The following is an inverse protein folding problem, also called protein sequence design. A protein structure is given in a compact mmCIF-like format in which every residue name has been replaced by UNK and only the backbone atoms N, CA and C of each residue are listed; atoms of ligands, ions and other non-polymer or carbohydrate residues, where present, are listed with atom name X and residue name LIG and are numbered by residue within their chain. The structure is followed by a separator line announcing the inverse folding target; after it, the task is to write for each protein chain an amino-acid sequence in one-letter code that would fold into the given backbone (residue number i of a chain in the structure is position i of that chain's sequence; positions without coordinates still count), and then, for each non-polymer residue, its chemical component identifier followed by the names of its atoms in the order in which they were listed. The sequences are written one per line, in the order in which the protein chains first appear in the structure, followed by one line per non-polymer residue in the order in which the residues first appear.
data_IF_967135159815
#
_entry.id   IF_967135159815
#
_cell.length_a   1.000
_cell.length_b   1.000
_cell.length_c   1.000
_cell.angle_alpha   90.00
_cell.angle_beta   90.00
_cell.angle_gamma   90.00
#
_symmetry.space_group_name_H-M   'P 1'
#
loop_
_entity.id
_entity.type
_entity.pdbx_description
1 polymer ?
#
# COMPACT_ATOMS: atom_id res chain seq x y z
N UNK A 1 29.80 8.76 34.05
CA UNK A 1 27.62 8.52 33.88
C UNK A 1 27.81 9.90 33.06
N UNK A 2 27.45 9.59 32.38
CA UNK A 2 26.85 10.17 30.86
C UNK A 2 25.44 10.08 30.66
N UNK A 3 24.17 10.65 31.15
CA UNK A 3 23.19 10.44 31.21
C UNK A 3 22.30 11.04 29.54
N UNK A 4 22.56 10.26 28.39
CA UNK A 4 22.38 10.59 27.17
C UNK A 4 20.50 11.14 27.26
N UNK A 5 20.43 12.04 27.76
CA UNK A 5 18.95 12.60 27.53
C UNK A 5 18.67 12.40 25.92
N UNK A 6 17.72 11.35 26.32
CA UNK A 6 16.73 10.89 24.84
C UNK A 6 16.12 12.20 24.81
N UNK A 7 16.48 12.88 23.62
CA UNK A 7 15.58 14.15 23.08
C UNK A 7 14.55 13.54 22.23
N UNK A 8 13.19 13.50 23.23
CA UNK A 8 12.49 13.34 22.50
C UNK A 8 12.35 13.97 20.80
N UNK A 9 12.11 13.00 20.13
CA UNK A 9 12.11 13.87 18.85
C UNK A 9 10.54 14.66 18.42
N UNK A 10 10.45 15.50 18.59
CA UNK A 10 9.19 16.33 18.44
C UNK A 10 8.65 15.33 17.32
N UNK A 11 7.65 14.83 17.09
CA UNK A 11 6.83 14.42 15.93
C UNK A 11 6.74 15.31 14.78
N UNK A 12 7.13 15.87 13.62
CA UNK A 12 6.67 16.49 12.54
C UNK A 12 4.61 16.51 12.81
N UNK A 13 4.55 18.05 12.48
CA UNK A 13 3.01 18.45 12.92
C UNK A 13 2.54 18.50 10.92
N UNK A 14 1.40 17.63 10.57
CA UNK A 14 0.69 17.81 9.68
C UNK A 14 -0.29 18.12 9.18
N UNK A 15 -0.62 19.07 8.24
CA UNK A 15 -2.22 19.87 8.22
C UNK A 15 -2.18 19.00 6.63
N UNK A 16 -3.55 18.39 7.43
CA UNK A 16 -3.84 17.66 5.70
C UNK A 16 -5.12 18.51 5.15
N UNK A 17 -4.84 18.11 3.86
CA UNK A 17 -6.07 19.14 3.03
C UNK A 17 -6.47 17.83 2.37
N UNK A 18 -7.58 17.68 1.57
CA UNK A 18 -8.19 16.84 0.66
C UNK A 18 -10.17 16.94 0.32
N UNK A 19 -10.49 16.45 -0.19
CA UNK A 19 -11.88 16.65 -0.97
C UNK A 19 -12.55 14.95 -0.09
N UNK A 20 -13.36 14.52 -0.28
CA UNK A 20 -14.34 13.67 0.73
C UNK A 20 -13.70 13.35 1.77
N UNK A 21 -14.72 13.19 3.25
CA UNK A 21 -13.87 12.65 4.36
C UNK A 21 -13.27 11.59 4.26
N UNK A 22 -13.36 10.45 3.13
CA UNK A 22 -13.24 8.95 3.30
C UNK A 22 -12.12 9.33 2.77
N UNK A 23 -11.82 9.78 2.00
CA UNK A 23 -9.58 9.86 1.50
C UNK A 23 -8.93 10.56 2.61
N UNK A 24 -9.58 11.74 3.71
CA UNK A 24 -8.96 11.90 4.61
C UNK A 24 -8.80 10.58 5.74
N UNK A 25 -9.63 10.34 5.93
CA UNK A 25 -9.37 9.26 6.60
C UNK A 25 -7.96 7.69 6.41
N UNK A 26 -8.10 7.66 5.18
CA UNK A 26 -7.02 6.97 4.61
C UNK A 26 -5.56 7.44 4.86
N UNK A 27 -5.68 8.76 4.66
CA UNK A 27 -4.46 9.96 4.32
C UNK A 27 -4.17 9.80 6.25
N UNK A 28 -4.54 10.27 7.03
CA UNK A 28 -4.50 10.27 8.26
C UNK A 28 -3.76 8.61 8.99
N UNK A 29 -4.26 7.61 8.17
CA UNK A 29 -3.07 6.27 8.43
C UNK A 29 -2.07 6.59 7.76
N UNK A 30 -1.48 6.87 6.37
CA UNK A 30 -0.74 7.25 5.25
C UNK A 30 0.33 8.02 6.53
N UNK A 31 -0.02 8.91 7.30
CA UNK A 31 0.83 10.37 7.73
C UNK A 31 0.98 9.33 9.12
N UNK A 32 -0.01 8.92 9.69
CA UNK A 32 0.92 8.21 11.12
C UNK A 32 1.61 6.88 11.03
N UNK A 33 1.53 6.19 9.62
CA UNK A 33 2.80 5.68 9.23
C UNK A 33 4.01 5.79 9.02
N UNK A 34 4.16 7.25 8.74
CA UNK A 34 5.26 7.83 8.51
C UNK A 34 5.46 8.09 10.04
N UNK A 35 4.68 7.89 10.89
CA UNK A 35 5.70 8.48 12.25
C UNK A 35 5.14 10.22 12.54
N UNK A 36 4.57 10.49 11.98
CA UNK A 36 4.09 12.00 11.47
C UNK A 36 2.82 12.56 12.05
N UNK A 37 2.76 13.21 13.38
CA UNK A 37 1.25 13.79 13.31
C UNK A 37 0.24 14.42 13.04
N UNK A 38 -0.96 14.67 12.83
CA UNK A 38 -2.28 14.87 11.99
C UNK A 38 -2.62 16.08 13.15
N UNK A 39 -2.11 17.53 12.75
CA UNK A 39 -2.74 18.70 13.46
C UNK A 39 -4.03 19.13 13.38
N UNK A 40 -4.48 19.23 12.14
CA UNK A 40 -5.93 19.01 11.96
C UNK A 40 -5.84 18.20 9.92
N UNK A 41 -7.22 18.41 9.96
CA UNK A 41 -7.46 18.56 8.52
C UNK A 41 -8.93 19.64 7.82
N UNK A 42 -8.27 19.71 6.73
CA UNK A 42 -9.49 20.54 5.47
C UNK A 42 -10.05 19.75 4.85
N UNK A 43 -11.41 19.64 5.03
CA UNK A 43 -12.23 19.16 3.53
C UNK A 43 -12.49 20.36 2.62
N UNK A 44 -12.15 20.26 1.61
CA UNK A 44 -12.97 20.84 0.13
C UNK A 44 -13.48 20.32 -0.88
N UNK A 45 -15.14 21.31 -0.38
CA UNK A 45 -15.88 21.03 -1.45
C UNK A 45 -15.93 20.44 -2.35
N UNK A 46 -15.00 21.26 -2.98
CA UNK A 46 -14.75 20.84 -4.45
C UNK A 46 -13.32 21.19 -4.41
N UNK A 47 -12.84 20.54 -5.46
CA UNK A 47 -11.51 20.73 -5.63
C UNK A 47 -11.27 21.44 -7.47
N UNK A 48 -10.67 23.05 -7.33
CA UNK A 48 -11.10 23.45 -8.80
C UNK A 48 -9.65 23.39 -9.66
N UNK A 49 -10.01 22.74 -10.21
CA UNK A 49 -8.56 22.42 -11.11
C UNK A 49 -7.76 23.86 -11.58
N UNK A 50 -7.90 24.84 -10.93
CA UNK A 50 -7.12 26.23 -11.09
C UNK A 50 -5.46 25.80 -11.44
N UNK A 51 -5.11 26.32 -12.14
CA UNK A 51 -3.43 26.26 -12.52
C UNK A 51 -2.61 26.14 -11.83
N UNK A 52 -2.63 27.40 -10.92
CA UNK A 52 -1.60 27.76 -9.68
C UNK A 52 -1.62 27.47 -8.93
N UNK A 53 -2.94 26.67 -7.89
CA UNK A 53 -2.82 26.15 -6.61
C UNK A 53 -4.00 24.83 -6.60
N UNK A 54 -4.30 24.63 -7.44
CA UNK A 54 -5.43 23.63 -7.33
C UNK A 54 -6.82 23.88 -6.92
N UNK A 55 -6.67 25.57 -6.44
CA UNK A 55 -8.33 26.29 -6.08
C UNK A 55 -7.73 27.65 -6.40
N UNK A 56 -8.69 28.62 -5.82
CA UNK A 56 -8.60 29.83 -5.77
C UNK A 56 -7.48 30.72 -4.63
N UNK A 57 -7.03 31.33 -5.46
CA UNK A 57 -5.50 32.11 -4.76
C UNK A 57 -6.40 32.39 -3.17
N UNK A 58 -7.37 33.27 -2.60
CA UNK A 58 -7.62 33.27 -1.70
C UNK A 58 -8.10 32.21 -1.02
N UNK A 59 -8.50 30.95 -1.25
CA UNK A 59 -8.55 29.30 -0.39
C UNK A 59 -7.14 29.22 0.21
N UNK A 60 -6.41 29.50 -0.71
CA UNK A 60 -4.77 28.75 -0.93
C UNK A 60 -4.14 29.35 0.46
N UNK A 61 -4.41 30.88 0.57
CA UNK A 61 -4.17 31.49 1.33
C UNK A 61 -4.54 31.45 2.79
N UNK A 62 -5.91 31.23 2.81
CA UNK A 62 -6.64 30.84 3.75
C UNK A 62 -5.99 29.58 4.83
N UNK A 63 -5.75 28.32 4.12
CA UNK A 63 -4.98 27.36 4.58
C UNK A 63 -4.11 27.74 4.72
N UNK A 64 -2.85 28.33 4.20
CA UNK A 64 -1.71 28.41 4.59
C UNK A 64 -1.51 29.54 5.76
N UNK A 65 -2.26 30.16 6.25
CA UNK A 65 -2.47 31.45 7.45
C UNK A 65 -2.81 29.91 8.48
N UNK A 66 -4.11 28.77 8.30
CA UNK A 66 -4.67 27.89 8.77
C UNK A 66 -3.33 26.73 9.98
N UNK A 67 -2.34 26.64 8.51
CA UNK A 67 -1.27 25.73 8.83
C UNK A 67 -0.39 26.44 9.33
N UNK A 68 0.11 28.19 9.42
CA UNK A 68 0.50 28.50 10.36
C UNK A 68 0.33 28.80 11.93
N UNK A 69 -0.84 28.89 12.12
CA UNK A 69 -1.79 29.50 13.09
C UNK A 69 -1.86 27.70 14.32
N UNK A 70 -1.70 26.88 13.33
CA UNK A 70 -1.85 25.60 14.43
C UNK A 70 0.44 24.66 14.78
N UNK A 71 0.45 25.35 13.92
CA UNK A 71 2.29 25.71 13.90
C UNK A 71 2.63 24.48 13.47
N UNK A 72 1.69 23.73 12.39
CA UNK A 72 1.76 22.84 11.18
C UNK A 72 3.40 22.95 11.04
N UNK A 73 4.15 21.92 10.37
CA UNK A 73 5.37 21.76 9.83
C UNK A 73 5.38 21.45 8.62
N UNK A 74 4.30 21.28 8.09
CA UNK A 74 4.07 20.64 6.48
C UNK A 74 2.28 20.70 6.11
N UNK A 75 2.22 21.11 4.90
CA UNK A 75 0.85 20.41 4.40
C UNK A 75 1.12 18.99 3.39
N UNK A 76 -0.21 17.88 3.72
CA UNK A 76 -0.27 17.41 2.71
C UNK A 76 -1.29 17.13 1.96
N UNK A 77 -2.07 17.23 0.73
CA UNK A 77 -2.27 17.60 -0.34
C UNK A 77 -3.11 15.78 -0.38
N UNK A 78 -4.26 15.35 -0.03
CA UNK A 78 -4.87 13.71 -0.70
C UNK A 78 -4.65 14.11 -1.96
N UNK A 79 -4.22 14.88 -3.30
CA UNK A 79 -4.29 14.80 -4.43
C UNK A 79 -3.12 15.14 -5.14
N UNK A 80 -3.00 14.72 -6.26
CA UNK A 80 -1.32 14.75 -7.33
C UNK A 80 -1.62 16.34 -7.43
N UNK A 81 -0.15 16.69 -6.87
CA UNK A 81 0.68 17.86 -7.06
C UNK A 81 1.20 17.92 -8.32
N UNK A 82 1.02 18.58 -9.40
CA UNK A 82 2.32 19.07 -10.05
C UNK A 82 3.67 19.68 -9.86
N UNK A 83 4.35 19.49 -10.10
CA UNK A 83 5.67 20.16 -9.70
C UNK A 83 5.52 21.77 -9.50
N UNK A 84 4.65 22.20 -10.31
CA UNK A 84 4.51 24.15 -10.34
C UNK A 84 3.66 24.45 -9.74
N UNK A 85 2.35 23.48 -9.04
CA UNK A 85 1.30 23.89 -8.08
C UNK A 85 2.51 23.43 -6.76
N UNK A 86 2.85 22.65 -6.19
CA UNK A 86 3.96 22.34 -5.14
C UNK A 86 4.23 23.47 -4.89
N UNK A 87 5.28 23.95 -6.12
CA UNK A 87 6.18 25.11 -5.92
C UNK A 87 5.82 26.52 -5.41
N UNK A 88 4.19 26.56 -5.95
CA UNK A 88 3.40 28.05 -6.28
C UNK A 88 2.64 27.83 -4.30
N UNK A 89 2.52 26.61 -3.62
CA UNK A 89 2.00 26.45 -2.50
C UNK A 89 3.17 26.45 -1.09
N UNK A 90 4.40 26.03 -1.65
CA UNK A 90 5.58 26.42 -0.58
C UNK A 90 5.89 27.51 -0.62
N UNK A 91 6.32 28.40 -1.54
CA UNK A 91 6.25 29.96 -2.24
C UNK A 91 5.32 30.41 -0.22
N UNK A 92 3.49 30.56 -0.72
CA UNK A 92 2.93 31.50 -0.25
C UNK A 92 3.24 30.39 0.88
N UNK A 93 3.38 29.65 1.49
CA UNK A 93 3.46 29.03 3.03
C UNK A 93 4.58 29.53 3.90
N UNK A 94 5.79 28.88 3.01
CA UNK A 94 6.79 28.77 3.20
C UNK A 94 7.53 27.50 4.03
N UNK A 95 6.43 26.49 4.00
CA UNK A 95 7.64 25.03 4.40
C UNK A 95 6.78 24.56 3.27
N UNK A 96 7.36 23.26 3.73
CA UNK A 96 6.87 21.37 2.69
C UNK A 96 5.75 21.45 2.36
N UNK A 97 5.14 20.80 1.30
CA UNK A 97 3.78 20.70 0.92
C UNK A 97 4.55 19.19 0.11
N UNK A 98 3.37 18.16 0.54
CA UNK A 98 3.51 17.33 -0.09
C UNK A 98 2.36 16.59 -0.65
N UNK A 99 2.26 15.65 -1.58
CA UNK A 99 1.08 15.38 -2.04
C UNK A 99 1.25 13.65 -1.37
N UNK A 100 -0.33 12.95 -1.42
CA UNK A 100 -0.24 11.78 -1.39
C UNK A 100 0.84 10.47 -1.70
N UNK A 101 1.16 11.18 -3.22
CA UNK A 101 2.23 10.01 -3.55
C UNK A 101 4.24 10.48 -2.87
N UNK A 102 3.77 11.21 -2.37
CA UNK A 102 5.29 11.42 -1.80
C UNK A 102 5.24 10.76 -0.43
N UNK A 103 3.92 11.12 -0.04
CA UNK A 103 3.55 10.20 1.43
C UNK A 103 3.76 8.35 1.28
N UNK A 104 3.62 8.44 -0.09
CA UNK A 104 3.29 6.70 0.06
C UNK A 104 5.03 6.40 -0.49
N UNK A 105 5.31 7.01 -1.24
CA UNK A 105 6.72 6.99 -1.58
C UNK A 105 7.70 7.15 -0.14
N UNK A 106 7.56 7.41 0.39
CA UNK A 106 8.34 7.44 1.44
C UNK A 106 8.12 6.39 2.29
N UNK A 107 6.38 6.46 2.58
CA UNK A 107 6.18 4.55 3.61
C UNK A 107 7.30 3.70 2.82
N UNK A 108 7.26 3.72 1.43
CA UNK A 108 7.65 2.34 0.67
C UNK A 108 9.10 2.43 0.74
N UNK A 109 9.77 3.41 0.77
CA UNK A 109 11.25 3.86 1.27
C UNK A 109 11.64 3.52 2.91
N UNK A 110 10.78 2.77 3.71
CA UNK A 110 11.40 2.65 5.05
C UNK A 110 10.78 1.45 5.31
N UNK A 111 9.98 0.90 4.38
CA UNK A 111 9.33 -0.27 4.47
C UNK A 111 10.52 -1.34 3.51
N UNK A 112 10.78 -1.05 2.40
CA UNK A 112 11.36 -1.77 1.29
C UNK A 112 13.27 -2.95 1.86
N UNK A 113 12.85 -3.97 2.05
CA UNK A 113 14.05 -4.43 2.45
C UNK A 113 14.79 -5.17 1.44
N UNK A 114 13.91 -6.26 0.32
CA UNK A 114 14.51 -6.82 -0.30
C UNK A 114 15.52 -5.88 -1.47
N UNK A 115 16.46 -6.68 -2.38
CA UNK A 115 16.94 -5.59 -3.28
C UNK A 115 16.13 -4.94 -4.44
N UNK A 116 15.31 -5.73 -4.63
CA UNK A 116 13.93 -5.87 -5.73
C UNK A 116 13.62 -4.12 -5.29
N UNK A 117 12.38 -4.67 -4.46
CA UNK A 117 12.15 -3.69 -3.62
C UNK A 117 12.97 -2.27 -3.55
N UNK A 118 13.63 -2.51 -2.91
CA UNK A 118 15.08 -1.15 -2.76
C UNK A 118 15.69 -0.05 -3.98
N UNK A 119 15.62 -0.67 -5.30
CA UNK A 119 15.80 -0.28 -6.07
C UNK A 119 14.65 0.21 -6.92
N UNK A 120 13.17 -0.15 -6.62
CA UNK A 120 12.32 0.42 -7.34
C UNK A 120 11.79 1.24 -6.62
N UNK A 121 11.78 1.44 -5.66
CA UNK A 121 11.21 2.74 -4.45
C UNK A 121 12.13 3.85 -4.90
N UNK A 122 13.55 3.46 -4.93
CA UNK A 122 14.84 4.52 -5.50
C UNK A 122 14.22 4.86 -6.87
N UNK A 123 14.07 4.18 -7.92
CA UNK A 123 13.56 4.60 -9.20
C UNK A 123 12.64 5.56 -9.02
N UNK A 124 11.32 4.30 -8.77
CA UNK A 124 10.12 5.64 -8.75
C UNK A 124 10.11 7.20 -7.46
N UNK A 125 10.70 7.46 -6.80
CA UNK A 125 11.25 8.06 -6.04
C UNK A 125 12.33 9.46 -7.22
N UNK A 126 13.43 9.00 -7.74
CA UNK A 126 14.26 9.41 -8.99
C UNK A 126 13.04 9.47 -9.92
N UNK A 127 12.56 9.38 -10.36
CA UNK A 127 11.01 9.77 -11.65
C UNK A 127 10.25 10.92 -10.98
N UNK A 128 10.07 10.74 -9.57
CA UNK A 128 8.74 11.32 -9.08
C UNK A 128 9.75 12.84 -9.15
N UNK A 129 11.16 12.85 -8.44
CA UNK A 129 11.76 14.12 -8.18
C UNK A 129 12.04 14.66 -9.40
N UNK A 130 12.73 13.88 -10.46
CA UNK A 130 13.13 14.86 -11.57
C UNK A 130 12.59 15.71 -12.29
N UNK A 131 11.39 15.90 -12.53
CA UNK A 131 10.44 16.85 -13.06
C UNK A 131 10.68 18.10 -12.19
N UNK A 132 10.53 17.83 -10.36
CA UNK A 132 10.43 18.43 -9.31
C UNK A 132 12.01 19.45 -9.33
N UNK A 133 13.11 19.26 -9.88
CA UNK A 133 14.42 19.61 -9.86
C UNK A 133 14.36 20.61 -10.64
N UNK A 134 13.62 20.68 -11.31
CA UNK A 134 13.32 22.06 -12.78
C UNK A 134 13.63 23.43 -11.58
N UNK A 135 12.01 23.13 -10.63
CA UNK A 135 12.06 24.24 -10.20
C UNK A 135 12.72 24.63 -9.12
N UNK A 136 13.58 23.91 -8.35
CA UNK A 136 14.76 24.18 -7.22
C UNK A 136 15.22 25.06 -7.61
N UNK A 137 16.24 24.98 -8.60
CA UNK A 137 17.01 26.41 -9.01
C UNK A 137 16.84 27.52 -9.52
N UNK A 138 15.38 27.82 -10.13
CA UNK A 138 14.78 29.11 -10.65
C UNK A 138 14.80 30.09 -9.81
N UNK A 139 14.47 29.70 -8.40
CA UNK A 139 14.54 30.96 -6.96
C UNK A 139 15.77 31.52 -6.83
N UNK A 140 16.61 30.20 -6.83
CA UNK A 140 18.12 30.66 -6.53
C UNK A 140 18.83 32.02 -7.53
N UNK A 141 18.63 31.75 -8.47
CA UNK A 141 19.06 32.70 -10.13
C UNK A 141 18.46 33.87 -9.07
N UNK A 142 17.12 34.35 -8.89
CA UNK A 142 16.73 35.29 -9.13
C UNK A 142 16.37 36.13 -7.54
N UNK A 143 17.44 35.28 -6.77
CA UNK A 143 17.52 35.66 -5.42
C UNK A 143 19.07 36.68 -4.73
N UNK A 144 19.45 36.17 -6.40
CA UNK A 144 20.92 36.98 -6.21
C UNK A 144 20.63 37.89 -7.33
N UNK A 145 20.15 38.87 -7.34
CA UNK A 145 20.24 40.36 -7.85
C UNK A 145 21.78 41.18 -8.37
N UNK A 146 22.07 41.45 -9.08
CA UNK A 146 22.86 42.07 -9.76
C UNK A 146 24.36 41.82 -9.74
N UNK A 147 24.59 41.00 -11.24
CA UNK A 147 25.44 40.86 -12.32
C UNK A 147 25.30 40.93 -13.68
N UNK A 148 26.11 41.31 -14.36
CA UNK A 148 25.28 40.72 -15.79
C UNK A 148 26.64 40.05 -16.28
N UNK A 149 26.55 38.41 -15.68
CA UNK A 149 27.15 37.68 -15.55
C UNK A 149 26.92 36.25 -15.28
N UNK A 150 26.12 36.19 -14.33
CA UNK A 150 25.73 34.75 -13.62
C UNK A 150 24.73 34.01 -14.01
N UNK A 151 24.17 34.32 -15.20
CA UNK A 151 22.55 33.85 -16.06
C UNK A 151 23.22 32.23 -15.93
N UNK A 152 24.55 31.70 -16.45
CA UNK A 152 24.85 30.57 -16.80
C UNK A 152 25.43 29.53 -15.82
N UNK A 153 25.17 29.63 -14.51
CA UNK A 153 26.53 29.04 -13.79
C UNK A 153 24.83 28.18 -12.84
N UNK A 154 23.83 28.69 -12.31
CA UNK A 154 22.45 27.99 -11.72
C UNK A 154 22.14 27.32 -13.41
N UNK A 155 21.99 27.46 -14.04
CA UNK A 155 21.22 26.72 -15.16
C UNK A 155 22.27 24.92 -15.41
N UNK A 156 23.37 25.80 -15.27
CA UNK A 156 24.52 24.51 -15.82
C UNK A 156 24.07 23.83 -14.93
N UNK A 157 24.47 24.16 -13.47
CA UNK A 157 24.31 23.22 -12.04
C UNK A 157 22.96 22.40 -12.20
N UNK A 158 21.63 23.11 -12.10
CA UNK A 158 20.40 22.33 -12.64
C UNK A 158 20.55 21.27 -13.99
N UNK A 159 21.16 21.77 -14.67
CA UNK A 159 21.73 20.81 -15.96
C UNK A 159 22.23 19.43 -15.75
N UNK A 160 23.19 19.51 -14.75
CA UNK A 160 24.40 18.42 -14.69
C UNK A 160 23.48 17.70 -13.16
N UNK A 161 22.58 18.05 -12.68
CA UNK A 161 21.98 17.81 -11.30
C UNK A 161 20.89 16.87 -12.44
N UNK A 162 20.23 16.97 -13.16
CA UNK A 162 19.46 16.65 -13.52
C UNK A 162 20.09 15.32 -14.61
N UNK A 163 21.17 15.65 -15.38
CA UNK A 163 21.97 14.50 -15.64
C UNK A 163 22.35 13.61 -15.31
N UNK A 164 22.54 13.71 -13.47
CA UNK A 164 22.85 12.78 -12.39
C UNK A 164 21.80 11.89 -12.36
N UNK A 165 20.75 12.50 -12.30
CA UNK A 165 19.54 11.77 -11.79
C UNK A 165 19.14 10.88 -12.82
N UNK A 166 19.23 11.62 -14.29
CA UNK A 166 18.90 10.70 -15.27
C UNK A 166 19.87 9.37 -15.78
N UNK A 167 21.06 9.69 -15.28
CA UNK A 167 22.11 8.36 -15.22
C UNK A 167 22.61 7.58 -14.14
N UNK A 168 21.72 8.11 -12.95
CA UNK A 168 21.17 6.88 -11.41
C UNK A 168 19.71 6.53 -12.41
N UNK A 169 18.88 6.86 -12.80
CA UNK A 169 17.58 6.03 -13.34
C UNK A 169 17.67 5.45 -14.20
N UNK A 170 18.82 5.27 -15.07
CA UNK A 170 19.62 4.52 -16.19
C UNK A 170 20.70 3.29 -15.25
N UNK A 171 21.28 3.52 -14.14
CA UNK A 171 21.94 2.38 -13.26
C UNK A 171 20.57 1.53 -13.15
N UNK A 172 19.88 2.16 -12.14
CA UNK A 172 19.00 1.60 -11.02
C UNK A 172 18.11 1.01 -12.36
N UNK A 173 17.31 0.81 -13.28
CA UNK A 173 16.65 0.26 -14.42
C UNK A 173 17.59 -1.06 -14.58
N UNK A 174 18.76 -0.88 -15.30
CA UNK A 174 19.39 -2.47 -15.26
C UNK A 174 19.77 -2.96 -14.74
N UNK A 175 19.95 -2.42 -13.09
CA UNK A 175 19.74 -2.98 -12.27
C UNK A 175 19.35 -4.27 -11.72
N UNK A 176 17.73 -3.18 -11.82
CA UNK A 176 16.56 -4.10 -11.48
C UNK A 176 16.20 -5.22 -12.69
N UNK A 177 16.04 -4.76 -13.91
CA UNK A 177 16.44 -5.76 -15.39
C UNK A 177 17.21 -7.24 -14.64
N UNK A 178 18.07 -7.25 -14.35
CA UNK A 178 18.88 -8.29 -13.76
C UNK A 178 18.57 -9.36 -12.21
N UNK A 179 17.75 -8.29 -11.40
CA UNK A 179 17.13 -8.90 -10.43
C UNK A 179 15.89 -9.64 -11.09
N UNK A 180 14.69 -9.00 -11.61
CA UNK A 180 13.92 -9.55 -12.45
C UNK A 180 14.41 -11.15 -13.07
N UNK A 181 15.06 -10.78 -13.98
CA UNK A 181 15.98 -12.27 -14.84
C UNK A 181 16.24 -13.26 -13.95
N UNK A 182 16.71 -13.14 -12.54
CA UNK A 182 16.82 -14.17 -12.01
C UNK A 182 15.91 -14.22 -11.27
N UNK A 183 14.86 -13.66 -10.84
CA UNK A 183 13.95 -14.12 -9.83
C UNK A 183 13.12 -15.11 -11.34
N UNK A 184 12.91 -14.75 -11.96
CA UNK A 184 11.92 -15.41 -13.08
C UNK A 184 12.68 -16.66 -13.70
N UNK A 185 14.26 -16.88 -13.08
CA UNK A 185 14.94 -18.60 -13.15
C UNK A 185 14.55 -19.37 -12.05
N UNK A 186 14.52 -18.44 -10.82
CA UNK A 186 13.67 -19.43 -9.24
C UNK A 186 12.37 -19.72 -9.50
N UNK A 187 11.31 -19.13 -10.51
CA UNK A 187 10.11 -19.40 -10.89
C UNK A 187 9.99 -20.82 -11.42
N UNK A 188 10.49 -20.28 -12.64
CA UNK A 188 11.08 -21.61 -13.95
C UNK A 188 11.11 -22.68 -12.69
N UNK A 189 12.17 -22.94 -11.73
CA UNK A 189 12.05 -24.07 -10.80
C UNK A 189 11.50 -24.43 -9.91
N UNK A 190 10.42 -23.41 -9.40
CA UNK A 190 8.90 -23.54 -8.12
C UNK A 190 8.44 -24.22 -9.50
N UNK A 191 7.91 -23.35 -10.43
CA UNK A 191 6.91 -23.95 -11.50
C UNK A 191 6.85 -25.77 -11.92
N UNK A 192 8.30 -26.40 -11.46
CA UNK A 192 8.59 -27.59 -11.67
C UNK A 192 8.21 -28.64 -10.25
N UNK A 193 8.30 -28.29 -9.25
CA UNK A 193 8.40 -28.56 -8.03
C UNK A 193 6.51 -29.29 -7.92
N UNK A 194 5.84 -28.95 -8.65
CA UNK A 194 4.55 -29.06 -8.78
C UNK A 194 3.59 -28.78 -7.18
N UNK A 195 4.12 -27.63 -6.53
CA UNK A 195 3.62 -27.02 -5.36
C UNK A 195 2.86 -25.67 -5.77
N UNK A 196 1.89 -25.84 -5.29
CA UNK A 196 0.58 -25.09 -5.52
C UNK A 196 0.74 -23.78 -4.61
N UNK A 197 1.10 -22.29 -5.40
CA UNK A 197 0.97 -21.19 -4.60
C UNK A 197 -0.27 -20.40 -4.63
N UNK A 198 -0.99 -19.70 -3.65
CA UNK A 198 -1.93 -19.28 -3.12
C UNK A 198 -1.45 -18.17 -2.72
N UNK A 199 -2.08 -17.18 -3.15
CA UNK A 199 -2.10 -15.67 -2.89
C UNK A 199 -3.02 -14.71 -2.25
N UNK A 200 -2.53 -14.42 -0.84
CA UNK A 200 -3.26 -12.97 0.00
C UNK A 200 -3.47 -11.72 -0.93
N UNK A 201 -4.28 -11.51 -1.41
CA UNK A 201 -5.03 -9.92 -1.60
C UNK A 201 -5.87 -9.51 -0.94
N UNK A 202 -5.59 -7.89 -1.11
CA UNK A 202 -6.77 -7.22 -0.21
C UNK A 202 -6.01 -5.94 0.25
N UNK A 203 -7.44 -5.09 0.34
CA UNK A 203 -7.14 -3.89 0.86
C UNK A 203 -6.32 -3.45 2.31
N UNK A 204 -5.20 -2.88 2.00
CA UNK A 204 -4.66 -2.42 3.22
C UNK A 204 -5.24 -2.59 4.58
N UNK A 205 -4.72 -3.27 5.75
CA UNK A 205 -4.90 -3.49 7.50
C UNK A 205 -6.53 -3.95 6.86
N UNK A 206 -6.53 -5.14 5.91
CA UNK A 206 -7.82 -5.93 5.74
C UNK A 206 -7.36 -7.31 6.64
N UNK A 207 -6.00 -7.54 7.61
CA UNK A 207 -6.02 -8.29 8.24
C UNK A 207 -4.89 -9.55 7.23
N UNK A 208 -4.22 -9.38 6.17
CA UNK A 208 -3.66 -10.30 5.20
C UNK A 208 -2.28 -10.56 5.87
N UNK A 209 -1.80 -10.10 6.54
CA UNK A 209 -0.33 -10.41 7.40
C UNK A 209 -0.71 -11.52 8.75
N UNK A 210 -1.60 -11.16 9.36
CA UNK A 210 -2.72 -11.74 10.22
C UNK A 210 -3.21 -13.31 10.15
N UNK A 211 -3.71 -13.12 9.00
CA UNK A 211 -4.02 -14.22 8.27
C UNK A 211 -3.15 -15.18 7.72
N UNK A 212 -1.89 -14.69 7.16
CA UNK A 212 -1.28 -15.69 6.99
C UNK A 212 -0.43 -15.89 8.30
N UNK A 213 0.18 -15.48 9.76
CA UNK A 213 0.06 -16.36 10.93
C UNK A 213 -0.70 -17.00 11.35
N UNK A 214 -1.50 -16.75 11.08
CA UNK A 214 -2.68 -17.82 12.06
C UNK A 214 -2.94 -19.15 10.73
N UNK A 215 -2.55 -18.94 9.87
CA UNK A 215 -2.62 -20.10 9.01
C UNK A 215 -1.41 -21.10 9.26
N UNK A 216 -0.23 -20.42 9.64
CA UNK A 216 1.07 -21.05 9.00
C UNK A 216 2.08 -21.10 10.43
N UNK A 217 1.09 -20.41 11.44
CA UNK A 217 2.00 -20.46 13.07
C UNK A 217 3.15 -19.45 13.00
N UNK A 218 3.41 -18.87 12.11
CA UNK A 218 4.50 -18.13 12.07
C UNK A 218 4.39 -16.18 12.53
N UNK A 219 5.75 -15.81 12.97
CA UNK A 219 5.97 -14.52 13.32
C UNK A 219 6.18 -13.57 12.18
N UNK A 220 5.44 -13.44 11.33
CA UNK A 220 5.33 -12.08 10.48
C UNK A 220 5.18 -10.91 11.10
N UNK A 221 6.05 -9.92 10.91
CA UNK A 221 5.70 -8.80 11.20
C UNK A 221 4.09 -8.02 11.14
N UNK A 222 3.25 -7.91 12.31
CA UNK A 222 2.02 -7.24 12.19
C UNK A 222 2.06 -6.09 12.41
N UNK A 223 1.93 -5.10 11.77
CA UNK A 223 1.58 -3.59 12.74
C UNK A 223 -0.30 -3.31 12.73
N UNK A 224 -0.66 -2.65 12.69
CA UNK A 224 -1.94 -1.57 12.66
C UNK A 224 -2.01 -1.07 11.83
N UNK A 225 -1.00 -0.47 10.77
CA UNK A 225 -0.21 0.78 10.16
C UNK A 225 -0.94 0.17 8.72
N UNK A 226 -1.19 1.13 7.41
CA UNK A 226 -0.85 1.02 6.29
C UNK A 226 0.43 0.49 5.94
N UNK A 227 0.04 -0.34 4.87
CA UNK A 227 1.92 -0.76 4.07
C UNK A 227 2.35 -1.95 5.15
N UNK A 228 2.22 -2.23 6.24
CA UNK A 228 2.81 -3.12 7.29
C UNK A 228 3.90 -4.03 6.24
N UNK A 229 3.24 -4.79 5.37
CA UNK A 229 4.45 -5.56 4.36
C UNK A 229 4.27 -4.73 3.00
N UNK A 230 5.22 -4.59 2.60
CA UNK A 230 5.87 -4.07 1.14
C UNK A 230 6.75 -5.32 0.17
N UNK A 231 7.42 -5.97 0.86
CA UNK A 231 7.62 -7.14 -0.12
C UNK A 231 6.98 -8.54 0.64
N UNK A 232 6.78 -9.38 -1.02
CA UNK A 232 6.22 -10.34 -0.74
C UNK A 232 6.83 -11.59 0.39
N UNK A 233 5.69 -11.64 0.93
CA UNK A 233 6.09 -13.03 2.32
C UNK A 233 5.56 -14.47 2.45
N UNK A 234 6.39 -15.00 1.72
CA UNK A 234 5.85 -16.46 1.24
C UNK A 234 6.19 -17.63 2.77
N UNK A 235 5.21 -18.41 3.08
CA UNK A 235 5.21 -19.53 4.03
C UNK A 235 4.58 -21.09 3.30
N UNK A 236 5.12 -21.45 3.55
CA UNK A 236 4.78 -23.34 3.52
C UNK A 236 3.60 -23.34 4.41
N UNK A 237 2.57 -23.79 4.05
CA UNK A 237 1.42 -24.37 4.30
C UNK A 237 1.26 -26.07 4.22
N UNK A 238 1.05 -26.62 5.02
CA UNK A 238 0.58 -28.45 4.69
C UNK A 238 -1.19 -28.06 5.24
N UNK A 239 -1.89 -28.33 4.53
CA UNK A 239 -3.18 -28.92 4.20
C UNK A 239 -3.53 -30.05 4.34
N UNK A 240 -4.19 -30.49 5.43
CA UNK A 240 -4.70 -31.67 5.93
C UNK A 240 -5.95 -31.84 4.96
N UNK A 241 -5.89 -33.51 4.22
CA UNK A 241 -7.57 -33.73 3.36
C UNK A 241 -8.95 -34.25 4.65
N UNK A 242 -9.43 -33.67 4.20
CA UNK A 242 -10.86 -32.91 5.28
C UNK A 242 -11.44 -34.20 5.33
N UNK A 243 -11.13 -35.36 3.88
CA UNK A 243 -11.77 -36.49 3.70
C UNK A 243 -11.07 -37.46 4.81
N UNK A 244 -9.81 -37.44 4.78
CA UNK A 244 -9.05 -38.91 5.70
C UNK A 244 -9.68 -39.21 6.71
N UNK A 245 -9.89 -38.22 7.69
CA UNK A 245 -10.27 -38.76 8.81
C UNK A 245 -11.99 -39.26 9.24
N UNK A 246 -12.19 -39.82 7.90
CA UNK A 246 -13.92 -40.53 7.56
C UNK A 246 -13.92 -41.75 7.02
N UNK A 247 -12.82 -42.03 6.24
CA UNK A 247 -11.99 -43.32 5.91
C UNK A 247 -11.98 -44.41 6.65
N UNK A 248 -12.88 -44.98 6.84
CA UNK A 248 -12.70 -46.83 7.68
C UNK A 248 -12.24 -47.96 6.86
N UNK A 249 -11.72 -47.59 5.74
CA UNK A 249 -11.49 -48.58 4.80
C UNK A 249 -9.78 -47.85 4.16
N UNK A 250 -8.36 -47.96 4.64
CA UNK A 250 -7.64 -48.06 4.27
C UNK A 250 -6.91 -49.02 2.75
N UNK A 251 -8.14 -50.00 2.32
CA UNK A 251 -7.67 -50.99 1.27
C UNK A 251 -7.85 -50.34 -0.16
N UNK A 252 -8.26 -49.14 -0.60
CA UNK A 252 -8.41 -48.47 -1.71
C UNK A 252 -7.02 -47.31 -2.08
N UNK A 253 -6.22 -47.77 -2.75
CA UNK A 253 -4.84 -46.89 -2.57
C UNK A 253 -4.71 -45.31 -2.92
N UNK A 254 -3.60 -44.69 -2.42
CA UNK A 254 -3.66 -43.55 -2.85
C UNK A 254 -4.29 -42.02 -2.13
N UNK A 255 -4.90 -42.38 -0.71
CA UNK A 255 -5.55 -40.72 -0.78
C UNK A 255 -4.17 -40.15 0.48
N UNK A 256 -3.85 -39.15 -0.46
CA UNK A 256 -2.74 -38.44 0.41
C UNK A 256 -3.26 -37.73 1.86
N UNK A 257 -2.28 -37.53 2.65
CA UNK A 257 -2.97 -37.72 3.99
C UNK A 257 -3.20 -35.53 3.73
N UNK A 258 -2.40 -34.87 2.77
CA UNK A 258 -2.74 -33.62 2.94
C UNK A 258 -1.72 -33.41 1.52
N UNK A 259 -1.92 -32.17 1.19
CA UNK A 259 -1.07 -31.23 0.31
C UNK A 259 0.02 -29.88 1.41
N UNK A 260 1.04 -30.26 0.67
CA UNK A 260 2.02 -28.69 0.80
C UNK A 260 1.66 -27.37 -0.23
N UNK A 261 1.21 -26.28 0.17
CA UNK A 261 1.21 -25.07 -0.36
C UNK A 261 2.39 -24.00 -0.45
N UNK A 262 2.43 -23.35 -1.12
CA UNK A 262 3.10 -22.35 -0.93
C UNK A 262 1.81 -20.75 -0.82
N UNK A 263 1.95 -20.18 0.56
CA UNK A 263 1.33 -19.11 1.01
C UNK A 263 1.62 -17.92 1.08
N UNK A 264 1.01 -16.72 -0.06
CA UNK A 264 1.99 -15.47 -0.19
C UNK A 264 1.12 -14.21 0.31
N UNK A 265 1.52 -13.94 1.33
CA UNK A 265 1.29 -11.87 1.84
C UNK A 265 1.61 -10.96 0.86
N UNK A 266 0.98 -10.43 -0.02
CA UNK A 266 1.48 -9.33 -0.51
C UNK A 266 1.35 -8.06 -0.10
N UNK A 267 1.59 -6.69 -1.05
CA UNK A 267 1.21 -5.45 -0.88
C UNK A 267 -0.17 -5.36 -0.48
N UNK A 268 -0.89 -4.51 0.52
CA UNK A 268 -2.01 -3.72 0.69
C UNK A 268 -2.62 -2.97 -0.44
N UNK A 269 -3.52 -2.98 -0.77
CA UNK A 269 -4.01 -2.23 -1.99
C UNK A 269 -4.52 -0.83 -1.09
N UNK A 270 -4.69 0.57 -1.99
CA UNK A 270 -5.28 1.26 -1.50
C UNK A 270 -6.38 2.35 -2.55
N UNK A 271 -6.87 3.30 -2.13
CA UNK A 271 -7.60 3.66 -3.06
C UNK A 271 -6.75 4.87 -3.64
N UNK A 272 -7.43 5.53 -5.07
CA UNK A 272 -6.41 5.91 -6.26
C UNK A 272 -5.16 5.88 -5.90
N UNK A 273 -4.48 4.47 -5.77
CA UNK A 273 -3.54 4.22 -6.47
C UNK A 273 -2.39 4.73 -8.10
N UNK A 274 -1.19 5.57 -7.60
CA UNK A 274 -1.12 5.89 -8.78
C UNK A 274 -0.45 5.45 -9.82
N UNK A 275 -0.79 5.17 -11.02
CA UNK A 275 -0.20 4.00 -12.15
C UNK A 275 0.93 3.61 -11.99
N UNK A 276 2.02 4.88 -12.15
CA UNK A 276 3.43 4.65 -11.62
C UNK A 276 3.72 4.17 -10.57
N UNK A 277 2.90 3.56 -9.32
CA UNK A 277 3.48 2.76 -8.14
C UNK A 277 2.91 1.39 -8.54
N UNK A 278 1.81 1.15 -9.00
CA UNK A 278 1.65 -0.10 -9.75
C UNK A 278 2.65 -1.20 -10.53
N UNK A 279 3.90 0.16 -10.86
CA UNK A 279 4.97 -0.77 -11.14
C UNK A 279 6.12 -0.71 -10.08
N UNK A 280 6.02 -0.23 -9.06
CA UNK A 280 6.67 -0.40 -8.16
C UNK A 280 6.61 -1.67 -7.14
N UNK A 281 4.83 -1.97 -7.29
CA UNK A 281 4.25 -3.52 -6.70
C UNK A 281 4.54 -4.07 -7.23
N UNK A 282 4.91 -4.41 -9.13
CA UNK A 282 5.35 -5.39 -9.69
C UNK A 282 5.54 -6.30 -9.15
N UNK A 283 6.61 -6.49 -8.96
CA UNK A 283 7.20 -8.27 -7.81
C UNK A 283 6.49 -8.58 -7.13
N UNK A 284 5.54 -7.74 -6.40
CA UNK A 284 4.58 -8.45 -5.46
C UNK A 284 3.27 -8.27 -5.85
N UNK A 285 2.60 -7.94 -6.96
CA UNK A 285 1.44 -7.72 -7.95
C UNK A 285 2.01 -8.88 -8.34
N UNK A 286 3.08 -9.64 -9.13
CA UNK A 286 3.92 -10.92 -10.11
C UNK A 286 3.16 -12.01 -9.17
N UNK A 287 3.11 -11.96 -8.01
CA UNK A 287 2.61 -13.16 -7.04
C UNK A 287 1.34 -13.46 -7.35
N UNK A 288 0.86 -11.96 -7.06
CA UNK A 288 -0.70 -12.86 -7.10
C UNK A 288 -0.98 -12.94 -8.86
N UNK A 289 -0.71 -12.11 -9.50
CA UNK A 289 -0.95 -12.47 -11.20
C UNK A 289 -0.75 -13.83 -11.58
N UNK A 290 0.07 -14.53 -10.94
CA UNK A 290 0.25 -16.03 -11.45
C UNK A 290 0.56 -17.14 -10.17
N UNK A 291 -0.62 -16.51 -9.26
CA UNK A 291 -1.11 -17.63 -8.25
C UNK A 291 -1.74 -18.54 -8.62
N UNK A 292 -1.79 -19.89 -7.98
CA UNK A 292 -2.55 -20.95 -8.43
C UNK A 292 -4.39 -20.66 -8.10
N UNK A 293 -4.31 -20.37 -6.82
CA UNK A 293 -5.85 -19.68 -5.97
C UNK A 293 -5.36 -18.00 -5.29
N UNK A 294 -6.24 -17.42 -5.60
CA UNK A 294 -6.47 -16.08 -4.87
C UNK A 294 -7.25 -15.85 -3.47
N UNK A 295 -6.72 -15.36 -2.61
CA UNK A 295 -7.63 -15.22 -1.35
C UNK A 295 -7.60 -13.56 -0.89
N UNK A 296 -8.98 -13.17 -1.52
CA UNK A 296 -9.69 -12.23 -1.30
C UNK A 296 -10.04 -11.84 0.03
N UNK A 297 -8.90 -11.09 0.79
CA UNK A 297 -9.37 -10.94 2.42
C UNK A 297 -10.00 -9.52 2.26
N UNK A 298 -11.16 -9.26 2.57
CA UNK A 298 -12.34 -8.19 2.78
C UNK A 298 -12.27 -7.83 4.67
N UNK A 299 -11.88 -6.55 4.65
CA UNK A 299 -12.47 -6.19 6.23
C UNK A 299 -14.15 -6.15 6.53
N UNK A 300 -14.30 -6.81 7.26
CA UNK A 300 -15.91 -6.76 7.35
C UNK A 300 -16.55 -5.98 8.66
N UNK A 301 -15.60 -5.76 8.91
CA UNK A 301 -16.12 -4.47 9.96
C UNK A 301 -16.02 -2.97 9.32
N UNK A 302 -15.53 -2.74 8.01
CA UNK A 302 -15.31 -1.66 7.38
C UNK A 302 -16.50 -1.24 6.74
N UNK A 303 -16.94 -0.28 6.55
CA UNK A 303 -18.69 0.39 5.79
C UNK A 303 -18.03 0.31 4.20
N UNK A 304 -17.10 0.78 4.21
CA UNK A 304 -16.09 0.48 2.84
C UNK A 304 -16.11 -0.49 2.05
N UNK A 305 -16.08 -1.60 2.21
CA UNK A 305 -15.92 -2.52 1.89
C UNK A 305 -16.23 -3.51 0.91
N UNK A 306 -16.89 -2.97 0.28
CA UNK A 306 -18.11 -2.96 -1.28
C UNK A 306 -17.01 -2.02 -2.14
N UNK A 307 -16.50 -0.48 -1.57
CA UNK A 307 -15.70 0.24 -2.53
C UNK A 307 -14.58 -0.59 -2.53
N UNK A 308 -13.93 -0.80 -1.49
CA UNK A 308 -12.63 -1.81 -1.52
C UNK A 308 -12.46 -2.76 -1.85
N UNK A 309 -13.61 -3.71 -2.11
CA UNK A 309 -13.79 -4.86 -3.51
C UNK A 309 -13.58 -4.44 -4.72
N UNK A 310 -14.21 -3.16 -5.02
CA UNK A 310 -14.31 -3.05 -6.88
C UNK A 310 -12.66 -2.34 -7.01
N UNK A 311 -11.93 -1.93 -5.72
CA UNK A 311 -10.68 -0.97 -5.88
C UNK A 311 -9.84 -2.75 -6.34
N UNK A 312 -9.96 -3.37 -5.46
CA UNK A 312 -9.32 -4.65 -5.59
C UNK A 312 -9.44 -5.16 -6.73
N UNK A 313 -10.69 -5.41 -7.35
CA UNK A 313 -11.14 -6.00 -9.13
C UNK A 313 -10.64 -4.89 -9.92
N UNK A 314 -10.27 -3.87 -9.78
CA UNK A 314 -9.59 -3.14 -10.86
C UNK A 314 -8.51 -3.00 -11.01
N UNK A 315 -7.57 -3.34 -9.60
CA UNK A 315 -6.30 -3.62 -9.56
C UNK A 315 -5.83 -5.15 -10.13
N UNK A 316 -6.61 -6.08 -9.97
CA UNK A 316 -6.60 -7.50 -10.72
C UNK A 316 -6.71 -7.43 -11.87
N UNK A 317 -7.65 -6.85 -12.26
CA UNK A 317 -8.07 -6.70 -13.80
C UNK A 317 -6.66 -5.61 -14.39
N UNK A 318 -5.75 -4.88 -14.08
CA UNK A 318 -4.89 -4.15 -14.25
C UNK A 318 -3.65 -5.14 -15.18
N UNK A 319 -3.44 -6.11 -14.16
CA UNK A 319 -2.33 -7.08 -13.61
C UNK A 319 -2.55 -8.13 -14.25
N UNK A 320 -4.11 -8.31 -15.11
CA UNK A 320 -4.50 -9.47 -15.65
C UNK A 320 -4.44 -10.79 -14.98
N UNK A 321 -4.67 -10.61 -13.25
CA UNK A 321 -4.65 -11.84 -12.41
C UNK A 321 -6.21 -12.79 -12.95
N UNK A 322 -6.27 -14.25 -12.63
CA UNK A 322 -7.35 -14.81 -12.66
C UNK A 322 -8.20 -14.55 -11.70
N UNK A 323 -9.15 -13.98 -11.44
CA UNK A 323 -10.16 -13.70 -10.46
C UNK A 323 -11.13 -14.92 -10.47
N UNK A 324 -11.04 -15.49 -11.63
CA UNK A 324 -12.50 -16.78 -11.72
C UNK A 324 -12.05 -17.79 -10.37
N UNK A 325 -10.24 -18.03 -10.24
CA UNK A 325 -10.18 -19.30 -9.05
C UNK A 325 -9.53 -18.22 -7.97
N UNK A 326 -11.13 -17.89 -7.15
CA UNK A 326 -10.44 -17.05 -6.03
C UNK A 326 -11.45 -17.29 -4.66
N UNK A 327 -11.14 -16.70 -3.53
CA UNK A 327 -11.94 -17.34 -1.99
C UNK A 327 -12.17 -15.96 -1.49
N UNK A 328 -13.27 -15.75 -1.41
CA UNK A 328 -13.41 -14.16 -0.48
C UNK A 328 -13.42 -14.64 0.81
N UNK A 329 -12.53 -14.34 1.45
CA UNK A 329 -12.33 -14.00 2.76
C UNK A 329 -12.75 -13.03 3.70
N UNK A 330 -13.99 -12.88 4.28
CA UNK A 330 -14.57 -12.11 5.28
C UNK A 330 -13.87 -12.20 6.68
N UNK A 331 -12.77 -11.55 7.10
CA UNK A 331 -11.70 -11.36 7.88
C UNK A 331 -12.50 -10.41 9.05
N UNK A 332 -12.01 -10.27 10.31
CA UNK A 332 -12.44 -9.43 11.88
C UNK A 332 -14.07 -9.63 11.99
N UNK A 333 -14.77 -10.62 11.86
CA UNK A 333 -15.92 -11.28 12.18
C UNK A 333 -16.11 -10.70 13.93
N UNK A 334 -15.07 -11.12 14.50
CA UNK A 334 -15.27 -10.31 15.85
C UNK A 334 -15.64 -9.17 16.36
N UNK A 335 -15.23 -8.61 15.20
CA UNK A 335 -16.07 -6.70 15.60
C UNK A 335 -17.59 -7.37 15.32
N UNK A 336 -18.55 -8.02 15.37
CA UNK A 336 -19.97 -7.88 15.19
C UNK A 336 -20.14 -9.14 16.57
N UNK A 337 -19.25 -9.58 17.05
CA UNK A 337 -19.23 -10.80 18.53
C UNK A 337 -19.11 -10.03 19.51
N UNK A 338 -18.12 -8.84 19.44
CA UNK A 338 -17.48 -8.16 21.15
C UNK A 338 -18.33 -6.66 21.26
N UNK A 339 -19.51 -6.73 20.52
CA UNK A 339 -20.60 -5.11 20.07
C UNK A 339 -21.47 -5.97 21.46
N UNK A 340 -21.93 -5.64 23.06
CA UNK A 340 -22.59 -6.13 23.64
C UNK A 340 -24.33 -5.60 23.54
N UNK A 341 -24.35 -4.67 22.65
CA UNK A 341 -25.65 -4.27 22.18
C UNK A 341 -25.66 -4.58 20.39
N UNK A 342 -26.43 -5.19 19.77
CA UNK A 342 -26.29 -5.79 18.23
C UNK A 342 -26.60 -4.25 17.53
N UNK A 343 -26.06 -3.35 17.14
CA UNK A 343 -26.19 -2.54 16.53
C UNK A 343 -27.04 -2.58 15.05
N UNK A 344 -27.88 -2.34 14.77
CA UNK A 344 -29.07 -3.02 13.47
C UNK A 344 -27.98 -2.60 12.45
N UNK A 345 -27.19 -1.66 12.74
CA UNK A 345 -26.36 -0.64 11.57
C UNK A 345 -25.62 -2.15 10.88
N UNK A 346 -24.90 -2.44 11.91
CA UNK A 346 -23.30 -3.28 11.68
C UNK A 346 -24.03 -5.15 11.02
N UNK A 347 -25.44 -5.64 11.85
CA UNK A 347 -26.00 -6.88 10.78
C UNK A 347 -26.10 -6.44 9.69
N UNK A 348 -27.32 -5.55 9.90
CA UNK A 348 -27.49 -4.98 8.49
C UNK A 348 -26.22 -4.54 7.11
N UNK A 349 -25.17 -4.17 7.51
CA UNK A 349 -23.61 -4.15 6.60
C UNK A 349 -23.25 -5.82 6.10
N UNK A 350 -22.97 -6.50 7.67
CA UNK A 350 -22.87 -7.66 7.28
C UNK A 350 -23.80 -8.56 6.71
N UNK A 351 -25.09 -8.54 6.77
CA UNK A 351 -25.80 -9.09 5.77
C UNK A 351 -25.97 -8.67 4.13
N UNK A 352 -25.67 -7.62 3.98
CA UNK A 352 -25.65 -6.89 2.99
C UNK A 352 -23.87 -7.51 1.76
N UNK A 353 -23.48 -7.60 2.87
CA UNK A 353 -21.69 -7.80 2.39
C UNK A 353 -22.42 -9.77 2.17
N UNK A 354 -22.87 -10.49 3.04
CA UNK A 354 -22.89 -11.76 2.67
C UNK A 354 -23.88 -12.16 1.26
N UNK A 355 -24.56 -11.27 0.88
CA UNK A 355 -25.46 -11.39 -0.05
C UNK A 355 -24.95 -10.73 -1.44
N UNK A 356 -23.55 -9.89 -1.55
CA UNK A 356 -22.76 -10.14 -2.24
C UNK A 356 -21.77 -11.06 -2.87
N UNK A 357 -21.56 -11.80 -1.63
CA UNK A 357 -20.50 -13.03 -1.83
C UNK A 357 -21.31 -14.36 -1.18
N UNK A 358 -22.03 -15.01 -2.13
CA UNK A 358 -22.74 -15.87 -1.68
C UNK A 358 -21.66 -16.98 -0.87
N UNK A 359 -20.89 -17.03 -2.01
CA UNK A 359 -19.42 -18.39 -1.76
C UNK A 359 -18.09 -17.56 -0.64
N UNK A 360 -18.64 -17.41 0.05
CA UNK A 360 -17.27 -16.71 1.07
C UNK A 360 -17.09 -17.74 2.55
N UNK A 361 -16.10 -17.47 2.69
CA UNK A 361 -15.36 -17.88 4.16
C UNK A 361 -15.60 -16.71 5.21
N UNK A 362 -16.10 -17.02 6.65
CA UNK A 362 -15.70 -16.03 7.63
C UNK A 362 -14.82 -16.45 8.42
N UNK A 363 -13.62 -15.59 9.00
CA UNK A 363 -12.97 -15.79 9.91
C UNK A 363 -12.62 -14.99 10.60
N UNK A 364 -11.64 -14.87 12.03
CA UNK A 364 -11.57 -13.59 12.69
C UNK A 364 -9.63 -14.40 12.95
N UNK A 365 -8.77 -13.32 12.71
CA UNK A 365 -7.41 -14.17 13.09
C UNK A 365 -7.45 -13.84 14.13
N UNK A 366 -7.95 -13.02 15.15
CA UNK A 366 -8.02 -12.90 16.60
C UNK A 366 -8.20 -13.92 17.59
N UNK A 367 -9.56 -14.55 17.14
CA UNK A 367 -10.20 -16.03 18.25
C UNK A 367 -9.77 -16.94 16.91
N UNK A 368 -8.54 -17.19 16.16
CA UNK A 368 -9.01 -18.19 15.30
C UNK A 368 -10.34 -18.86 14.76
N UNK A 369 -11.11 -18.40 14.82
CA UNK A 369 -12.61 -18.56 14.35
C UNK A 369 -12.41 -18.60 12.64
N UNK A 370 -13.03 -19.74 11.73
CA UNK A 370 -13.37 -19.82 10.56
C UNK A 370 -12.08 -20.47 10.06
N UNK A 371 -10.93 -20.56 10.56
CA UNK A 371 -9.53 -20.72 10.00
C UNK A 371 -9.60 -22.26 9.32
N UNK A 372 -10.06 -23.55 10.02
CA UNK A 372 -10.15 -24.90 10.15
C UNK A 372 -11.17 -24.85 8.71
N UNK A 373 -12.38 -24.20 8.26
CA UNK A 373 -13.02 -23.97 7.15
C UNK A 373 -12.50 -23.42 5.96
N UNK A 374 -11.82 -22.14 6.41
CA UNK A 374 -10.67 -21.98 5.34
C UNK A 374 -9.77 -22.40 5.02
N UNK A 375 -8.82 -23.47 5.65
CA UNK A 375 -8.29 -24.31 5.43
C UNK A 375 -8.99 -25.62 4.44
N UNK A 376 -10.21 -25.75 4.98
CA UNK A 376 -10.55 -26.67 4.00
C UNK A 376 -11.21 -26.28 2.75
N UNK A 377 -11.77 -25.04 2.76
CA UNK A 377 -12.00 -24.74 1.29
C UNK A 377 -10.74 -24.69 0.22
N UNK A 378 -9.89 -23.90 0.98
CA UNK A 378 -8.26 -24.08 0.63
C UNK A 378 -8.33 -25.17 -0.42
N UNK A 379 -8.05 -26.29 0.36
CA UNK A 379 -7.44 -27.42 -0.16
C UNK A 379 -8.86 -28.07 -1.29
N UNK A 380 -9.71 -28.09 -0.72
CA UNK A 380 -11.07 -28.44 -2.06
C UNK A 380 -10.61 -27.51 -3.49
N UNK A 381 -10.48 -26.26 -3.61
CA UNK A 381 -10.15 -25.40 -4.73
C UNK A 381 -9.13 -26.04 -5.60
N UNK A 382 -7.83 -26.00 -4.76
CA UNK A 382 -6.58 -26.38 -5.50
C UNK A 382 -6.65 -27.99 -5.55
N UNK A 383 -7.67 -28.78 -5.12
CA UNK A 383 -7.99 -30.31 -5.88
C UNK A 383 -8.39 -30.24 -6.99
N UNK A 384 -9.35 -29.55 -7.29
CA UNK A 384 -9.88 -29.37 -8.72
C UNK A 384 -9.14 -28.81 -9.97
#
# INVERSE_FOLDING_TARGET
MIELLEEEQRKTKALLVGNPLDNLIELKGLVHTLGMEVADCIVLNKIDMQPAFGMGTGKAQQICAHAKAIEADCIIMDYELDPTKQRNWEKLCGFPVFDRQEVILRIFAQRAQTKEAVLQVELDQLEYSLPRLRHMYGDFARQRGGNYGSKGSGEKQLELDRRGVRDRIFRVRKELEKVVQNRNVQRKRRDRSNVKNVALCGYTNAGKSSLLNALTNSDAFVENKLFATLDPLTRKLFLENPDYQNIQDFSSGNISKGKEILLTDTVGFISNLPHFLVNAFHSTLEEVAYADLLLIVLDSSDPNVLLHYETILQVLEEINADTNNCIIVLNKIDAYTDSDESDETSQFYLARIEKKFPEHVKVSTKDGQGLAELKAAIYKKISE
#
